data_IF_036682567478
#
_entry.id   IF_036682567478
#
_cell.length_a   1.000
_cell.length_b   1.000
_cell.length_c   1.000
_cell.angle_alpha   90.00
_cell.angle_beta   90.00
_cell.angle_gamma   90.00
#
_symmetry.space_group_name_H-M   'P 1'
#
loop_
_entity.id
_entity.type
_entity.pdbx_description
1 polymer ?
#
# COMPACT_ATOMS: atom_id res chain seq x y z
N UNK A 1 -14.57 15.81 20.13
CA UNK A 1 -13.38 16.72 20.73
C UNK A 1 -13.06 17.27 18.99
N UNK A 2 -13.19 18.44 18.97
CA UNK A 2 -12.20 18.70 17.75
C UNK A 2 -10.88 19.04 17.56
N UNK A 3 -10.24 18.06 16.70
CA UNK A 3 -9.08 17.55 16.81
C UNK A 3 -8.29 19.64 16.40
N UNK A 4 -7.23 20.02 16.50
CA UNK A 4 -6.64 20.82 16.08
C UNK A 4 -6.08 20.67 14.84
N UNK A 5 -6.57 21.60 14.32
CA UNK A 5 -6.12 21.63 12.64
C UNK A 5 -4.45 21.31 12.66
N UNK A 6 -3.55 21.76 13.25
CA UNK A 6 -2.41 21.39 13.12
C UNK A 6 -1.96 19.64 13.52
N UNK A 7 -2.76 19.33 14.36
CA UNK A 7 -2.86 17.69 15.07
C UNK A 7 -3.15 16.82 13.75
N UNK A 8 -4.30 17.43 13.00
CA UNK A 8 -5.08 16.82 11.72
C UNK A 8 -4.03 17.14 10.44
N UNK A 9 -3.36 17.78 10.30
CA UNK A 9 -2.23 18.37 9.23
C UNK A 9 -0.60 16.39 9.73
N UNK A 10 -0.57 17.33 11.03
CA UNK A 10 0.49 16.19 11.99
C UNK A 10 0.24 14.70 10.91
N UNK A 11 -0.77 13.95 11.38
CA UNK A 11 -1.55 12.56 11.23
C UNK A 11 -1.32 12.49 9.72
N UNK A 12 -2.22 13.26 8.42
CA UNK A 12 -1.97 13.18 7.29
C UNK A 12 -0.74 13.36 6.94
N UNK A 13 0.14 14.40 7.13
CA UNK A 13 2.01 13.82 6.67
C UNK A 13 2.25 13.22 7.78
N UNK A 14 2.30 12.26 8.95
CA UNK A 14 2.35 10.96 8.63
C UNK A 14 2.18 9.83 8.36
N UNK A 15 0.69 9.62 7.83
CA UNK A 15 0.16 8.63 7.02
C UNK A 15 0.84 8.79 5.88
N UNK A 16 0.36 10.23 4.95
CA UNK A 16 1.46 9.80 3.72
C UNK A 16 3.11 9.79 3.76
N UNK A 17 3.53 9.58 4.73
CA UNK A 17 5.23 9.66 4.95
C UNK A 17 5.14 7.85 5.03
N UNK A 18 4.15 7.28 6.01
CA UNK A 18 3.84 5.80 5.67
C UNK A 18 3.50 4.94 4.16
N UNK A 19 3.27 5.75 3.45
CA UNK A 19 2.42 5.22 2.64
C UNK A 19 3.73 5.06 2.13
N UNK A 20 4.62 6.29 1.85
CA UNK A 20 6.10 6.46 0.67
C UNK A 20 6.83 5.69 1.49
N UNK A 21 6.91 5.27 2.41
CA UNK A 21 8.11 4.10 3.10
C UNK A 21 6.95 2.59 2.78
N UNK A 22 5.75 2.25 2.67
CA UNK A 22 4.79 0.88 2.16
C UNK A 22 5.30 1.32 1.23
N UNK A 23 5.37 2.02 0.06
CA UNK A 23 5.41 1.53 -1.14
C UNK A 23 6.93 1.43 -1.90
N UNK A 24 7.90 2.16 -1.18
CA UNK A 24 9.50 2.22 -1.69
C UNK A 24 9.58 0.72 -1.18
N UNK A 25 9.34 0.68 0.32
CA UNK A 25 9.86 -1.29 0.75
C UNK A 25 9.22 -2.29 0.18
N UNK A 26 7.95 -2.18 -0.57
CA UNK A 26 7.49 -3.13 -1.50
C UNK A 26 7.96 -3.27 -2.93
N UNK A 27 8.16 -1.77 -3.36
CA UNK A 27 9.10 -1.94 -4.92
C UNK A 27 10.18 -2.61 -4.98
N UNK A 28 10.66 -2.25 -3.94
CA UNK A 28 12.19 -2.50 -3.77
C UNK A 28 12.62 -4.10 -3.71
N UNK A 29 11.25 -4.95 -2.43
CA UNK A 29 11.14 -6.14 -2.28
C UNK A 29 10.59 -6.94 -3.43
N UNK A 30 9.96 -6.11 -4.32
CA UNK A 30 9.47 -6.93 -6.11
C UNK A 30 10.56 -7.02 -6.64
N UNK A 31 11.14 -5.49 -6.66
CA UNK A 31 12.58 -5.61 -7.82
C UNK A 31 13.30 -6.60 -7.54
N UNK A 32 14.10 -6.82 -6.36
CA UNK A 32 14.45 -8.06 -5.58
C UNK A 32 13.77 -9.57 -6.40
N UNK A 33 13.08 -9.54 -6.19
CA UNK A 33 12.69 -10.67 -6.95
C UNK A 33 12.50 -11.21 -8.45
N UNK A 34 12.10 -9.79 -8.76
CA UNK A 34 11.85 -9.59 -10.40
C UNK A 34 13.36 -9.86 -11.18
N UNK A 35 14.51 -9.49 -10.38
CA UNK A 35 15.84 -9.36 -10.62
C UNK A 35 16.42 -10.81 -10.69
N UNK A 36 15.96 -11.52 -9.10
CA UNK A 36 16.66 -12.22 -8.55
C UNK A 36 16.23 -14.03 -9.20
N UNK A 37 14.85 -14.42 -9.96
CA UNK A 37 14.09 -15.40 -10.42
C UNK A 37 14.64 -15.61 -11.69
N UNK A 38 15.28 -14.72 -12.60
CA UNK A 38 15.82 -15.58 -13.74
C UNK A 38 16.71 -16.15 -13.52
N UNK A 39 17.49 -16.20 -12.12
CA UNK A 39 18.55 -17.23 -12.13
C UNK A 39 18.24 -18.26 -10.70
N UNK A 40 17.36 -18.38 -10.41
CA UNK A 40 16.84 -19.45 -9.44
C UNK A 40 15.91 -20.34 -10.34
N UNK A 41 16.26 -20.45 -11.34
CA UNK A 41 15.18 -21.54 -12.75
C UNK A 41 13.67 -21.12 -12.27
N UNK A 42 13.00 -22.11 -12.51
CA UNK A 42 11.59 -21.94 -12.70
C UNK A 42 10.64 -21.19 -11.76
N UNK A 43 9.85 -20.52 -11.48
CA UNK A 43 9.23 -19.70 -10.11
C UNK A 43 7.84 -20.52 -10.32
N UNK A 44 8.15 -21.48 -8.65
CA UNK A 44 6.82 -22.36 -8.32
C UNK A 44 5.42 -21.92 -8.92
N UNK A 45 4.93 -20.34 -9.15
CA UNK A 45 4.15 -19.73 -9.92
C UNK A 45 4.63 -18.41 -10.62
N UNK A 46 3.27 -17.84 -11.30
CA UNK A 46 3.52 -16.15 -11.76
C UNK A 46 3.84 -15.62 -10.89
N UNK A 47 5.13 -14.41 -10.89
CA UNK A 47 5.01 -12.94 -9.79
C UNK A 47 4.20 -12.49 -10.21
N UNK A 48 3.44 -11.78 -9.35
CA UNK A 48 2.46 -11.02 -9.21
C UNK A 48 2.40 -9.99 -9.27
N UNK A 49 1.50 -8.92 -10.23
CA UNK A 49 1.91 -7.59 -10.86
C UNK A 49 1.15 -6.70 -9.93
N UNK A 50 1.81 -6.19 -8.69
CA UNK A 50 1.11 -5.80 -7.88
C UNK A 50 2.24 -4.23 -6.92
N UNK A 51 1.17 -3.44 -7.02
CA UNK A 51 1.43 -1.96 -6.55
C UNK A 51 0.71 -1.20 -5.67
N UNK A 52 1.46 -0.79 -4.99
CA UNK A 52 0.50 0.55 -3.93
C UNK A 52 -0.09 1.57 -4.88
N UNK A 53 -1.32 2.27 -4.65
CA UNK A 53 -2.28 3.38 -5.28
C UNK A 53 -1.57 4.54 -5.67
N UNK A 54 -1.64 5.35 -6.23
CA UNK A 54 -0.82 7.01 -5.99
C UNK A 54 -1.32 7.26 -5.08
N UNK A 55 -0.36 8.08 -3.79
CA UNK A 55 -1.46 9.16 -3.14
C UNK A 55 -0.80 10.54 -3.15
N UNK A 56 -1.75 11.33 -2.80
CA UNK A 56 -0.61 12.43 -2.61
C UNK A 56 -1.35 13.40 -1.44
N UNK A 57 -0.66 14.49 -0.82
CA UNK A 57 -1.34 14.95 0.04
C UNK A 57 -1.98 16.74 -0.65
N UNK A 58 -3.30 16.65 -0.25
CA UNK A 58 -3.82 17.91 -1.12
C UNK A 58 -4.38 19.07 0.40
N UNK A 59 -3.94 20.03 0.14
CA UNK A 59 -4.06 21.22 0.95
C UNK A 59 -4.25 22.66 0.61
N UNK A 60 -5.83 23.25 1.18
CA UNK A 60 -5.76 24.58 1.16
C UNK A 60 -4.92 25.71 1.43
N UNK A 61 -4.47 26.55 0.54
CA UNK A 61 -4.40 27.95 1.47
C UNK A 61 -4.97 28.64 1.92
N UNK A 62 -5.40 29.62 2.42
CA UNK A 62 -5.90 30.35 3.17
C UNK A 62 -6.59 31.21 2.14
N UNK A 63 -7.84 31.56 2.19
CA UNK A 63 -8.05 32.31 0.15
C UNK A 63 -7.71 34.29 1.33
N UNK A 64 -7.76 35.06 0.63
CA UNK A 64 -6.93 36.70 0.96
C UNK A 64 -8.00 37.25 1.76
N UNK A 65 -9.48 36.60 1.08
CA UNK A 65 -10.39 36.90 1.95
C UNK A 65 -10.80 36.72 3.30
N UNK A 66 -9.86 35.73 3.83
CA UNK A 66 -10.51 34.98 5.05
C UNK A 66 -10.23 35.33 5.65
N UNK A 67 -9.94 35.90 7.43
CA UNK A 67 -8.83 36.49 8.38
C UNK A 67 -8.56 34.65 9.26
N UNK A 68 -7.39 35.65 9.30
CA UNK A 68 -6.54 33.87 10.17
C UNK A 68 -7.30 33.57 11.11
N UNK A 69 -7.84 33.76 11.89
CA UNK A 69 -8.64 33.60 13.16
C UNK A 69 -9.56 32.62 12.56
N UNK A 70 -10.91 32.75 11.46
CA UNK A 70 -12.12 32.29 10.80
C UNK A 70 -11.60 31.57 9.57
N UNK A 71 -9.98 31.29 9.45
CA UNK A 71 -9.38 29.92 8.21
C UNK A 71 -9.43 28.96 9.33
N UNK A 72 -10.19 27.56 8.86
CA UNK A 72 -10.19 26.50 9.18
C UNK A 72 -8.97 25.39 9.30
N UNK A 73 -8.38 25.80 7.62
CA UNK A 73 -7.46 24.78 7.09
C UNK A 73 -8.09 23.84 6.27
N UNK A 74 -7.45 23.01 5.64
CA UNK A 74 -7.88 21.68 5.24
C UNK A 74 -6.26 21.09 4.82
N UNK A 75 -6.65 19.90 5.27
CA UNK A 75 -5.35 18.85 4.72
C UNK A 75 -5.56 17.58 4.45
N UNK A 76 -5.61 16.71 3.77
CA UNK A 76 -6.04 15.37 3.52
C UNK A 76 -5.04 14.25 2.49
N UNK A 77 -5.13 13.39 2.76
CA UNK A 77 -4.00 12.37 1.92
C UNK A 77 -5.34 11.67 0.60
N UNK A 78 -5.50 11.95 -0.61
CA UNK A 78 -5.99 11.21 -1.47
C UNK A 78 -5.01 10.36 -2.39
N UNK A 79 -5.93 9.18 -2.73
CA UNK A 79 -5.59 7.98 -3.26
C UNK A 79 -6.06 8.17 -4.48
N UNK A 80 -5.79 7.36 -5.75
CA UNK A 80 -6.55 6.76 -6.84
C UNK A 80 -7.59 5.97 -6.30
N UNK A 81 -8.62 6.72 -6.83
CA UNK A 81 -9.97 5.27 -7.11
C UNK A 81 -9.87 4.63 -7.63
N UNK A 82 -9.82 3.29 -6.96
CA UNK A 82 -10.32 2.09 -7.81
C UNK A 82 -11.33 1.41 -8.17
N UNK A 83 -11.71 0.59 -9.08
CA UNK A 83 -12.65 0.09 -9.99
C UNK A 83 -13.68 -0.34 -8.71
N UNK A 84 -15.15 -0.33 -8.71
CA UNK A 84 -15.80 -1.29 -8.13
C UNK A 84 -15.49 -2.19 -7.69
N UNK A 85 -14.76 -3.64 -7.33
CA UNK A 85 -14.73 -4.56 -6.41
C UNK A 85 -14.40 -4.97 -5.45
N UNK A 86 -14.57 -6.31 -5.07
CA UNK A 86 -14.17 -6.77 -3.83
C UNK A 86 -12.79 -6.09 -3.08
N UNK A 87 -12.57 -5.01 -2.13
CA UNK A 87 -11.57 -4.76 -2.10
C UNK A 87 -11.22 -5.52 -0.43
N UNK A 88 -10.51 -6.55 -0.28
CA UNK A 88 -9.91 -7.52 0.37
C UNK A 88 -8.72 -7.38 1.40
N UNK A 89 -8.79 -8.03 2.49
CA UNK A 89 -7.38 -7.95 3.31
C UNK A 89 -6.72 -9.20 2.97
N UNK A 90 -5.35 -9.31 2.33
CA UNK A 90 -4.60 -10.19 2.21
C UNK A 90 -3.64 -10.87 3.36
N UNK A 91 -3.13 -9.56 3.69
CA UNK A 91 -2.00 -9.91 5.99
C UNK A 91 -2.73 -8.80 6.74
N UNK A 92 -3.05 -9.16 7.62
CA UNK A 92 -3.11 -8.51 8.70
C UNK A 92 -2.38 -7.68 9.67
N UNK A 93 -2.38 -6.52 9.99
CA UNK A 93 -1.05 -6.41 10.67
C UNK A 93 -0.61 -6.69 12.71
N UNK A 94 -2.18 -7.87 12.53
CA UNK A 94 -1.89 -8.59 13.86
C UNK A 94 -0.95 -9.66 14.08
N UNK A 95 -0.90 -10.40 12.44
CA UNK A 95 -0.48 -11.93 12.06
C UNK A 95 0.46 -11.53 11.22
N UNK A 96 1.63 -12.75 10.85
CA UNK A 96 2.48 -12.51 9.26
C UNK A 96 1.95 -13.66 8.90
N UNK A 97 0.81 -13.96 8.71
CA UNK A 97 0.22 -15.08 8.39
C UNK A 97 -0.95 -14.39 6.73
N UNK A 98 -1.26 -15.37 5.95
CA UNK A 98 -2.23 -15.10 4.52
C UNK A 98 -3.40 -14.94 4.86
N UNK A 99 -4.17 -14.55 4.57
CA UNK A 99 -5.57 -14.80 5.03
C UNK A 99 -6.07 -15.38 4.12
N UNK A 100 -7.18 -16.60 4.57
CA UNK A 100 -7.43 -17.57 3.40
C UNK A 100 -8.97 -16.77 2.98
N UNK A 101 -9.24 -16.59 1.57
CA UNK A 101 -9.99 -15.97 1.29
C UNK A 101 -11.08 -16.89 0.28
N UNK A 102 -10.50 -17.87 0.33
CA UNK A 102 -11.51 -18.87 -0.09
C UNK A 102 -11.51 -19.15 -1.78
N UNK A 103 -10.38 -18.38 -1.92
CA UNK A 103 -10.18 -18.64 -3.55
C UNK A 103 -8.09 -18.89 -3.76
N UNK A 104 -8.08 -20.34 -4.70
CA UNK A 104 -6.73 -20.34 -4.92
C UNK A 104 -5.92 -19.54 -5.15
N UNK A 105 -6.22 -18.54 -6.16
CA UNK A 105 -5.29 -16.87 -6.99
C UNK A 105 -5.27 -15.93 -5.65
N UNK A 106 -6.39 -16.00 -4.65
CA UNK A 106 -6.19 -14.85 -3.68
C UNK A 106 -4.97 -15.40 -2.94
N UNK A 107 -5.32 -16.72 -2.59
CA UNK A 107 -4.04 -17.41 -1.86
C UNK A 107 -2.84 -16.85 -2.08
N UNK A 108 -2.84 -17.20 -3.05
CA UNK A 108 -1.50 -17.72 -3.59
C UNK A 108 -0.79 -15.81 -3.87
N UNK A 109 -1.54 -14.80 -3.81
CA UNK A 109 -1.16 -13.40 -3.84
C UNK A 109 -1.02 -13.11 -2.30
N UNK A 110 -1.79 -13.93 -1.08
CA UNK A 110 -1.23 -13.05 -0.09
C UNK A 110 -0.23 -14.15 0.48
N UNK A 111 0.32 -15.68 0.17
CA UNK A 111 1.20 -16.02 0.56
C UNK A 111 2.49 -15.70 -0.19
N UNK A 112 2.19 -14.33 -0.97
CA UNK A 112 3.45 -13.86 -2.14
C UNK A 112 4.04 -12.77 -1.08
N UNK A 113 2.69 -11.80 -0.76
CA UNK A 113 2.74 -10.49 -0.31
C UNK A 113 3.28 -11.03 1.46
N UNK A 114 3.06 -11.96 2.21
CA UNK A 114 3.91 -12.76 3.24
C UNK A 114 5.15 -12.74 3.00
N UNK A 115 6.16 -13.35 1.69
CA UNK A 115 7.15 -13.79 1.36
C UNK A 115 7.84 -11.99 1.04
N UNK A 116 7.05 -11.00 0.93
CA UNK A 116 7.76 -9.94 0.29
C UNK A 116 8.10 -9.47 1.77
N UNK A 117 6.87 -9.47 2.64
CA UNK A 117 7.60 -9.27 4.00
C UNK A 117 9.03 -9.47 4.85
N UNK A 118 9.06 -11.06 4.10
CA UNK A 118 10.30 -11.48 4.90
C UNK A 118 11.70 -10.88 3.87
N UNK A 119 11.29 -10.41 2.87
CA UNK A 119 12.52 -9.65 2.18
C UNK A 119 12.76 -8.85 2.72
N UNK A 120 11.70 -7.55 3.13
CA UNK A 120 11.42 -6.16 3.71
C UNK A 120 12.49 -6.03 5.26
N UNK A 121 11.68 -7.56 5.88
CA UNK A 121 12.56 -7.86 7.33
C UNK A 121 13.93 -8.13 7.14
N UNK A 122 14.36 -8.76 6.60
CA UNK A 122 16.08 -9.41 5.79
C UNK A 122 16.88 -8.17 5.43
N UNK A 123 16.51 -7.18 4.72
CA UNK A 123 16.82 -6.00 4.12
C UNK A 123 16.92 -4.93 4.32
N UNK A 124 16.07 -4.64 5.37
CA UNK A 124 16.09 -3.06 6.66
C UNK A 124 16.95 -3.89 7.63
N UNK A 125 17.49 -5.23 8.11
CA UNK A 125 18.07 -5.96 9.28
C UNK A 125 17.24 -5.87 10.41
N UNK A 126 15.92 -6.29 10.13
CA UNK A 126 14.85 -6.85 11.05
C UNK A 126 14.31 -5.14 11.82
N UNK A 127 14.20 -4.36 11.09
CA UNK A 127 13.94 -3.04 11.88
C UNK A 127 12.72 -2.75 11.04
N UNK A 128 12.03 -3.19 9.69
CA UNK A 128 11.00 -2.91 8.67
C UNK A 128 10.38 -3.73 8.30
N UNK A 129 9.00 -4.05 8.05
CA UNK A 129 8.15 -4.83 6.77
C UNK A 129 6.89 -4.25 7.04
N UNK A 130 6.36 -4.46 5.69
CA UNK A 130 4.85 -3.74 5.55
C UNK A 130 3.50 -4.63 5.85
N UNK A 131 2.84 -4.20 6.64
CA UNK A 131 1.91 -5.28 6.68
C UNK A 131 0.84 -4.39 6.50
N UNK A 132 -0.59 -5.26 6.65
CA UNK A 132 -1.84 -4.67 6.32
C UNK A 132 -1.97 -4.49 5.14
N UNK A 133 -1.84 -5.20 4.19
CA UNK A 133 -1.51 -5.58 2.47
C UNK A 133 -3.08 -6.00 2.13
N UNK A 134 -3.88 -4.65 1.46
CA UNK A 134 -5.72 -4.84 0.89
C UNK A 134 -5.23 -4.20 0.00
N UNK A 135 -6.73 -4.66 -0.32
CA UNK A 135 -6.44 -4.09 -2.46
C UNK A 135 -7.62 -5.00 -2.93
N UNK A 136 -8.09 -4.16 -4.04
CA UNK A 136 -9.12 -5.20 -5.00
C UNK A 136 -7.96 -6.39 -6.13
N UNK A 137 -8.91 -7.52 -6.12
CA UNK A 137 -8.18 -8.23 -7.06
C UNK A 137 -8.55 -8.29 -8.14
N UNK A 138 -8.09 -7.34 -9.83
CA UNK A 138 -8.58 -7.12 -11.12
C UNK A 138 -8.40 -8.75 -11.63
N UNK A 139 -9.29 -9.49 -11.20
CA UNK A 139 -10.03 -10.52 -12.31
C UNK A 139 -10.02 -10.71 -13.67
N UNK A 140 -10.18 -9.44 -14.26
CA UNK A 140 -10.75 -9.03 -15.77
C UNK A 140 -9.65 -8.32 -16.51
N UNK A 141 -8.54 -7.93 -15.89
CA UNK A 141 -8.16 -7.05 -17.01
C UNK A 141 -6.88 -7.94 -17.15
N UNK A 142 -6.85 -9.32 -16.98
CA UNK A 142 -5.74 -10.52 -17.91
C UNK A 142 -6.13 -10.70 -19.11
N UNK A 143 -7.57 -10.41 -19.28
CA UNK A 143 -8.42 -10.64 -20.36
C UNK A 143 -8.74 -9.67 -21.49
N UNK A 144 -7.85 -8.32 -20.93
CA UNK A 144 -7.68 -7.35 -21.91
C UNK A 144 -6.61 -7.23 -22.28
N UNK A 145 -5.62 -7.78 -21.99
CA UNK A 145 -3.59 -7.83 -22.26
C UNK A 145 -3.31 -8.36 -23.35
N UNK A 146 -4.61 -9.59 -24.62
CA UNK A 146 -4.00 -10.41 -25.48
C UNK A 146 -4.77 -9.41 -26.60
#
# INVERSE_FOLDING_TARGET
RRVTESFERTCILREANTMLWANTLHDMSLDMVLSKAPSLGTPPGPIPDLHFVEATVVMNSKPDSVKPKDWHGFCALVERLLPEDDFVKYVCNGTPQPIDLGSDEQHRIAVFLCFLQHIQYRFTKEKAFVSDYQGIFLSRLSAIRD
#
